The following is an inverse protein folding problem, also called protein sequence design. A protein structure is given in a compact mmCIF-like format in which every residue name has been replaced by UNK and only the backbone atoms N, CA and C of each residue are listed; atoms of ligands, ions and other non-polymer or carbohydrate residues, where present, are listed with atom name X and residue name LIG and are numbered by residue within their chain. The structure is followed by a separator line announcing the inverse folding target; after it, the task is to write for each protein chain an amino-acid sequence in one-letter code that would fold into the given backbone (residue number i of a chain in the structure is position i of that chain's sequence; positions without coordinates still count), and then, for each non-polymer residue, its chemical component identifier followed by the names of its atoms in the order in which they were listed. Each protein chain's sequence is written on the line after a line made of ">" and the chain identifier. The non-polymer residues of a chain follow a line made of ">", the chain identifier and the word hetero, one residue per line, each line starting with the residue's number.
data_IF_019192291994
#
_entry.id   IF_019192291994
#
_cell.length_a   1.000
_cell.length_b   1.000
_cell.length_c   1.000
_cell.angle_alpha   90.00
_cell.angle_beta   90.00
_cell.angle_gamma   90.00
#
_symmetry.space_group_name_H-M   'P 1'
#
loop_
_entity.id
_entity.type
_entity.pdbx_description
1 polymer ?
#
# COMPACT_ATOMS: atom_id res chain seq x y z
N UNK A 1 26.92 23.37 13.39
CA UNK A 1 26.24 24.49 12.96
C UNK A 1 25.44 23.13 12.08
N UNK A 2 24.19 23.50 12.30
CA UNK A 2 23.44 23.17 11.30
C UNK A 2 23.29 23.21 10.20
N UNK A 3 23.20 22.23 8.75
CA UNK A 3 23.13 22.10 7.32
C UNK A 3 22.17 21.48 7.39
N UNK A 4 20.73 21.94 6.75
CA UNK A 4 19.50 21.67 6.45
C UNK A 4 19.60 21.37 5.21
N UNK A 5 19.19 20.45 4.48
CA UNK A 5 19.49 19.34 3.30
C UNK A 5 18.12 19.75 2.98
N UNK A 6 17.53 20.55 2.22
CA UNK A 6 15.79 20.91 1.52
C UNK A 6 16.74 20.13 0.34
N UNK A 7 16.03 18.53 0.45
CA UNK A 7 15.88 17.76 -0.83
C UNK A 7 14.56 18.48 -1.40
N UNK A 8 14.73 19.15 -2.38
CA UNK A 8 13.52 19.71 -3.72
C UNK A 8 13.08 18.43 -4.31
N UNK A 9 12.21 17.31 -3.76
CA UNK A 9 11.37 16.42 -4.46
C UNK A 9 10.66 17.53 -6.03
N UNK A 10 11.25 17.28 -7.20
CA UNK A 10 10.46 18.29 -8.25
C UNK A 10 9.08 17.47 -8.37
N UNK A 11 8.23 18.94 -8.77
CA UNK A 11 6.53 18.55 -8.35
C UNK A 11 6.22 18.11 -10.12
N UNK A 12 6.32 17.09 -10.24
CA UNK A 12 5.75 16.38 -11.66
C UNK A 12 4.60 16.55 -10.55
N UNK A 13 3.21 16.77 -11.52
CA UNK A 13 1.98 17.12 -11.12
C UNK A 13 1.36 15.50 -11.27
N UNK A 14 1.46 14.49 -10.04
CA UNK A 14 0.78 13.41 -10.03
C UNK A 14 -0.58 14.10 -10.05
N UNK A 15 -1.24 14.32 -11.39
CA UNK A 15 -2.89 14.14 -11.74
C UNK A 15 -3.41 12.41 -11.68
N UNK A 16 -3.49 12.01 -10.07
CA UNK A 16 -3.67 11.00 -9.76
C UNK A 16 -5.20 11.10 -9.66
N UNK A 17 -6.07 10.01 -10.95
CA UNK A 17 -7.69 10.05 -10.54
C UNK A 17 -7.90 10.57 -9.01
N UNK A 18 -9.18 11.32 -9.08
CA UNK A 18 -9.92 11.11 -7.38
C UNK A 18 -10.72 9.86 -7.20
N UNK A 19 -10.09 9.13 -7.07
CA UNK A 19 -10.56 7.70 -6.58
C UNK A 19 -11.66 7.96 -5.50
N UNK A 20 -13.25 8.28 -6.01
CA UNK A 20 -14.28 8.11 -5.34
C UNK A 20 -14.05 6.84 -4.44
N UNK A 21 -14.39 6.10 -3.42
CA UNK A 21 -14.84 5.42 -2.88
C UNK A 21 -15.94 5.38 -4.04
N UNK A 22 -15.97 4.39 -4.59
CA UNK A 22 -17.44 4.46 -5.23
C UNK A 22 -18.35 3.97 -4.76
N UNK A 23 -19.76 4.10 -4.72
CA UNK A 23 -21.36 4.00 -4.33
C UNK A 23 -20.77 1.97 -4.31
N UNK A 24 -20.50 1.69 -3.31
CA UNK A 24 -20.45 0.23 -3.07
C UNK A 24 -21.94 -0.46 -3.17
N UNK A 25 -21.84 -1.53 -3.99
CA UNK A 25 -22.07 -2.45 -4.19
C UNK A 25 -22.91 -3.20 -2.26
N UNK A 26 -24.35 -2.38 -2.43
CA UNK A 26 -24.83 -2.99 -1.15
C UNK A 26 -25.34 -4.58 -1.02
N UNK A 27 -23.80 -4.34 -0.46
CA UNK A 27 -23.98 -6.20 -0.04
C UNK A 27 -25.59 -6.52 1.34
N UNK A 28 -26.38 -6.93 1.03
CA UNK A 28 -27.15 -7.45 2.22
C UNK A 28 -26.84 -7.35 3.52
N UNK A 29 -27.47 -7.44 4.54
CA UNK A 29 -27.01 -6.79 6.04
C UNK A 29 -27.28 -8.81 6.78
N UNK A 30 -26.21 -9.22 6.14
CA UNK A 30 -25.57 -10.67 6.73
C UNK A 30 -23.98 -9.81 7.51
N UNK A 31 -23.43 -9.56 8.76
CA UNK A 31 -22.48 -9.50 8.93
C UNK A 31 -21.08 -9.44 8.33
N UNK A 32 -20.46 -9.19 7.16
CA UNK A 32 -19.43 -10.02 6.44
C UNK A 32 -18.20 -9.61 7.35
N UNK A 33 -17.99 -10.72 7.58
CA UNK A 33 -16.55 -11.36 8.16
C UNK A 33 -15.41 -11.32 7.17
N UNK A 34 -14.63 -9.81 6.86
CA UNK A 34 -13.84 -9.74 5.96
C UNK A 34 -12.17 -10.94 6.53
N UNK A 35 -11.98 -11.08 7.86
CA UNK A 35 -11.02 -12.25 7.92
C UNK A 35 -11.50 -13.68 7.83
N UNK A 36 -12.45 -13.79 8.02
CA UNK A 36 -13.14 -15.23 7.61
C UNK A 36 -13.23 -15.56 6.09
N UNK A 37 -14.00 -14.48 5.59
CA UNK A 37 -13.64 -14.88 3.96
C UNK A 37 -12.07 -14.23 3.52
N UNK A 38 -11.23 -13.61 3.83
CA UNK A 38 -9.96 -13.99 3.43
C UNK A 38 -8.93 -15.13 3.60
N UNK A 39 -9.22 -15.69 5.07
CA UNK A 39 -9.12 -16.97 5.27
C UNK A 39 -9.29 -18.17 4.19
N UNK A 40 -10.71 -17.92 4.22
CA UNK A 40 -11.49 -18.79 2.98
C UNK A 40 -10.65 -18.58 1.41
N UNK A 41 -10.48 -17.19 0.86
CA UNK A 41 -10.09 -16.65 -0.28
C UNK A 41 -8.54 -17.35 -0.44
N UNK A 42 -7.86 -17.19 0.90
CA UNK A 42 -6.50 -17.55 0.76
C UNK A 42 -6.28 -19.33 0.80
N UNK A 43 -6.99 -20.08 1.04
CA UNK A 43 -7.15 -21.68 0.64
C UNK A 43 -7.61 -22.00 -0.60
N UNK A 44 -7.85 -21.48 -1.53
CA UNK A 44 -8.41 -21.53 -2.58
C UNK A 44 -7.32 -22.46 -3.56
N UNK A 45 -7.90 -22.86 -4.15
CA UNK A 45 -7.03 -23.64 -5.44
C UNK A 45 -6.45 -22.41 -6.61
N UNK A 46 -6.81 -21.94 -6.42
CA UNK A 46 -6.53 -20.45 -8.02
C UNK A 46 -6.38 -19.19 -7.36
N UNK A 47 -5.56 -19.73 -5.92
CA UNK A 47 -5.04 -18.65 -5.34
C UNK A 47 -3.84 -18.91 -4.70
N UNK A 48 -2.80 -18.01 -5.70
CA UNK A 48 -1.01 -18.48 -4.96
C UNK A 48 -0.52 -16.96 -4.39
N UNK A 49 0.17 -17.15 -3.16
CA UNK A 49 1.32 -16.08 -2.55
C UNK A 49 2.86 -16.25 -2.32
N UNK A 50 3.13 -18.02 -2.92
CA UNK A 50 4.31 -18.36 -2.55
C UNK A 50 5.33 -18.14 -3.41
N UNK A 51 4.71 -18.06 -4.82
CA UNK A 51 5.39 -18.17 -5.95
C UNK A 51 5.38 -19.64 -6.76
N UNK A 52 6.31 -19.66 -7.80
CA UNK A 52 5.92 -20.66 -8.71
C UNK A 52 7.15 -21.69 -8.99
N UNK A 53 8.27 -21.41 -7.86
CA UNK A 53 8.89 -22.20 -7.76
C UNK A 53 10.27 -21.57 -8.81
N UNK A 54 9.89 -20.53 -9.28
CA UNK A 54 11.26 -20.29 -10.69
C UNK A 54 11.76 -18.94 -9.91
N UNK A 55 12.32 -19.09 -8.78
CA UNK A 55 12.46 -18.09 -8.14
C UNK A 55 14.57 -17.56 -8.11
N UNK A 56 14.86 -18.29 -8.39
CA UNK A 56 16.55 -17.86 -8.39
C UNK A 56 16.76 -17.47 -10.18
N UNK A 57 16.06 -18.41 -10.94
CA UNK A 57 15.86 -17.75 -12.44
C UNK A 57 15.25 -15.96 -12.50
N UNK A 58 14.50 -15.52 -11.64
CA UNK A 58 13.90 -14.53 -11.75
C UNK A 58 14.79 -13.40 -11.03
N UNK A 59 15.40 -14.04 -9.79
CA UNK A 59 16.33 -13.07 -9.10
C UNK A 59 17.38 -12.71 -9.61
N UNK A 60 18.01 -13.61 -11.04
CA UNK A 60 18.95 -13.73 -11.63
C UNK A 60 19.08 -12.42 -12.92
N UNK A 61 17.52 -12.81 -13.39
CA UNK A 61 17.13 -11.82 -14.69
C UNK A 61 17.04 -10.13 -13.64
N UNK A 62 16.40 -10.14 -12.46
CA UNK A 62 16.21 -8.84 -11.86
C UNK A 62 17.35 -8.40 -11.70
N UNK A 63 18.50 -8.46 -11.45
CA UNK A 63 20.03 -8.45 -10.82
C UNK A 63 20.32 -8.23 -12.37
N UNK A 64 20.78 -8.42 -13.19
CA UNK A 64 21.14 -8.27 -14.62
C UNK A 64 20.36 -7.37 -15.01
N UNK A 65 18.93 -6.69 -14.84
CA UNK A 65 18.15 -5.96 -15.75
C UNK A 65 18.48 -4.31 -14.74
N UNK A 66 18.33 -4.40 -13.64
CA UNK A 66 18.31 -3.59 -12.26
C UNK A 66 19.87 -3.12 -11.25
N UNK A 67 20.86 -4.05 -11.51
CA UNK A 67 21.93 -3.77 -10.92
C UNK A 67 22.73 -3.28 -11.94
N UNK A 68 23.07 -1.97 -11.11
CA UNK A 68 23.65 -0.99 -12.36
C UNK A 68 25.51 -1.45 -12.52
N UNK A 69 26.26 -1.51 -13.26
CA UNK A 69 27.34 -2.31 -13.24
C UNK A 69 28.77 -1.58 -13.18
N UNK A 70 28.64 -0.27 -13.67
CA UNK A 70 30.04 0.29 -13.36
C UNK A 70 30.29 1.50 -12.61
N UNK A 71 29.26 2.45 -12.28
CA UNK A 71 29.53 3.40 -11.09
C UNK A 71 29.22 2.93 -9.96
N UNK A 72 28.24 2.08 -9.34
CA UNK A 72 27.75 1.11 -8.69
C UNK A 72 28.70 0.13 -7.76
N UNK A 73 29.44 -0.50 -8.85
CA UNK A 73 30.17 -1.34 -8.32
C UNK A 73 31.80 -0.56 -7.82
N UNK A 74 32.65 0.38 -8.63
CA UNK A 74 33.39 1.96 -7.82
C UNK A 74 33.20 2.08 -6.41
N UNK A 75 31.61 2.30 -6.53
CA UNK A 75 31.70 2.83 -5.00
C UNK A 75 31.25 1.68 -4.08
N UNK A 76 30.87 0.46 -4.50
CA UNK A 76 31.19 -0.60 -3.38
C UNK A 76 32.47 -1.08 -2.70
N UNK A 77 33.61 -0.71 -3.78
CA UNK A 77 34.80 -1.05 -4.09
C UNK A 77 35.70 0.08 -3.07
N UNK A 78 35.05 0.99 -3.48
CA UNK A 78 35.64 2.29 -2.71
C UNK A 78 34.92 2.93 -1.55
N UNK A 79 34.85 2.34 -0.64
CA UNK A 79 34.40 2.35 0.82
C UNK A 79 32.72 3.31 0.75
N UNK A 80 32.03 2.92 -0.41
CA UNK A 80 30.64 3.52 -0.79
C UNK A 80 31.00 4.99 -0.81
N UNK A 81 32.29 5.48 -0.99
CA UNK A 81 32.36 6.91 -1.59
C UNK A 81 32.98 7.31 -2.96
N UNK A 82 32.66 8.11 -3.82
CA UNK A 82 33.49 7.91 -5.18
C UNK A 82 33.83 9.55 -5.61
N UNK A 83 34.76 9.93 -5.95
CA UNK A 83 35.74 11.54 -5.95
C UNK A 83 35.14 11.49 -7.56
N UNK A 84 34.56 12.60 -8.04
CA UNK A 84 34.53 13.39 -9.52
C UNK A 84 35.00 14.68 -9.27
N UNK A 85 36.70 15.02 -9.45
CA UNK A 85 37.14 16.17 -9.18
C UNK A 85 36.82 16.93 -7.99
N UNK A 86 35.74 17.88 -8.10
CA UNK A 86 35.44 18.56 -6.70
C UNK A 86 33.61 17.83 -5.73
N UNK A 87 33.48 16.97 -6.60
CA UNK A 87 31.94 16.51 -6.33
C UNK A 87 32.48 14.95 -5.45
N UNK A 88 32.04 15.01 -4.25
CA UNK A 88 31.92 13.25 -3.75
C UNK A 88 30.59 12.85 -3.71
N UNK A 89 30.29 11.53 -4.66
CA UNK A 89 29.07 11.13 -4.37
C UNK A 89 29.85 10.03 -3.12
N UNK A 90 28.69 9.86 -2.21
CA UNK A 90 28.79 8.88 -1.35
C UNK A 90 27.26 7.77 -1.72
N UNK A 91 27.31 7.04 -1.28
CA UNK A 91 26.33 5.52 -1.34
C UNK A 91 25.35 5.36 -0.20
N UNK A 92 24.35 5.15 -0.08
CA UNK A 92 23.66 5.45 1.45
C UNK A 92 24.34 4.22 1.73
N UNK A 93 24.10 3.70 3.33
CA UNK A 93 23.67 2.78 3.99
C UNK A 93 23.41 1.61 3.23
N UNK A 94 21.86 1.89 3.43
CA UNK A 94 20.79 1.25 2.36
C UNK A 94 20.22 1.70 1.30
N UNK A 95 20.34 0.22 -0.06
CA UNK A 95 19.41 1.13 -1.06
C UNK A 95 19.47 -0.04 -1.63
N UNK A 96 18.35 0.27 -2.74
CA UNK A 96 17.76 -0.99 -3.77
C UNK A 96 16.61 -1.68 -3.26
N UNK A 97 16.04 -2.37 -3.62
CA UNK A 97 14.60 -3.13 -3.42
C UNK A 97 15.44 -3.80 -1.97
N UNK A 98 14.70 -3.41 -1.07
CA UNK A 98 14.02 -3.85 -0.06
C UNK A 98 13.18 -5.38 -0.28
N UNK A 99 13.57 -6.05 0.89
CA UNK A 99 12.86 -7.77 0.79
C UNK A 99 11.43 -7.70 0.40
N UNK A 100 10.40 -7.04 0.54
CA UNK A 100 8.99 -7.27 0.35
C UNK A 100 8.67 -6.70 -1.34
N UNK A 101 9.33 -5.78 -1.57
CA UNK A 101 9.71 -4.96 -3.28
C UNK A 101 10.09 -6.56 -3.61
N UNK A 102 11.44 -6.73 -3.97
CA UNK A 102 12.01 -7.68 -4.48
C UNK A 102 11.29 -9.25 -4.63
N UNK A 103 10.41 -9.38 -3.35
CA UNK A 103 9.68 -10.55 -3.47
C UNK A 103 8.45 -10.27 -4.12
N UNK A 104 7.81 -9.16 -4.41
CA UNK A 104 6.84 -8.85 -5.35
C UNK A 104 7.33 -8.92 -6.51
N UNK A 105 7.99 -8.08 -7.21
CA UNK A 105 8.57 -8.49 -8.13
C UNK A 105 8.91 -9.80 -9.04
N UNK A 106 8.95 -10.52 -8.44
CA UNK A 106 9.67 -11.88 -8.17
C UNK A 106 8.65 -12.56 -8.64
N UNK A 107 7.77 -12.62 -7.73
CA UNK A 107 6.29 -13.60 -7.67
C UNK A 107 5.61 -13.09 -8.77
N UNK A 108 5.56 -11.90 -9.16
CA UNK A 108 5.07 -11.19 -10.91
C UNK A 108 5.72 -11.62 -11.94
N UNK A 109 6.91 -11.63 -12.35
CA UNK A 109 7.80 -12.70 -13.10
C UNK A 109 7.48 -14.17 -13.46
N UNK A 110 7.27 -14.58 -11.81
CA UNK A 110 6.87 -15.76 -11.61
C UNK A 110 5.48 -16.55 -12.38
N UNK A 111 4.76 -15.63 -12.33
CA UNK A 111 3.11 -15.66 -12.74
C UNK A 111 3.48 -15.56 -14.34
N UNK A 112 4.05 -14.12 -14.47
CA UNK A 112 4.44 -14.54 -15.85
C UNK A 112 4.80 -15.23 -16.75
N UNK A 113 5.93 -16.02 -16.36
CA UNK A 113 6.10 -16.85 -16.79
C UNK A 113 5.59 -18.68 -16.75
N UNK A 114 4.87 -18.84 -15.23
CA UNK A 114 4.25 -19.70 -15.54
C UNK A 114 2.81 -20.18 -16.19
N UNK A 115 2.16 -18.52 -16.62
CA UNK A 115 1.00 -18.59 -17.58
C UNK A 115 1.48 -17.87 -18.99
N UNK A 116 2.21 -18.49 -19.54
CA UNK A 116 2.45 -18.15 -21.05
C UNK A 116 1.28 -17.44 -21.77
N UNK A 117 0.72 -18.14 -21.81
CA UNK A 117 -0.43 -17.95 -22.71
C UNK A 117 -2.27 -17.34 -22.39
N UNK A 118 -1.71 -17.39 -20.83
CA UNK A 118 -3.09 -16.60 -20.28
C UNK A 118 -2.78 -14.74 -20.33
N UNK A 119 -3.99 -14.40 -20.04
CA UNK A 119 -3.90 -12.91 -20.24
C UNK A 119 -3.32 -12.64 -18.63
N UNK A 120 -2.44 -11.66 -18.42
CA UNK A 120 -1.71 -11.28 -17.06
C UNK A 120 -2.13 -9.59 -16.61
N UNK A 121 -2.93 -9.34 -16.10
CA UNK A 121 -3.41 -8.42 -14.95
C UNK A 121 -2.49 -7.89 -13.82
N UNK A 122 -2.27 -6.45 -13.52
CA UNK A 122 -2.08 -6.07 -12.17
C UNK A 122 -3.53 -5.43 -12.19
N UNK A 123 -3.63 -5.37 -10.86
CA UNK A 123 -4.53 -4.62 -10.21
C UNK A 123 -3.85 -2.94 -10.33
N UNK A 124 -2.85 -2.63 -10.12
CA UNK A 124 -2.61 -1.01 -9.91
C UNK A 124 -0.84 -1.21 -10.28
N UNK A 125 -0.14 -0.52 -10.67
CA UNK A 125 1.27 -0.83 -10.51
C UNK A 125 2.02 -1.46 -9.53
N UNK A 126 2.82 -2.70 -9.74
CA UNK A 126 3.49 -3.75 -9.10
C UNK A 126 4.35 -2.67 -7.58
N UNK A 127 4.50 -2.16 -7.87
CA UNK A 127 5.25 -1.03 -6.92
C UNK A 127 5.45 0.31 -8.02
N UNK A 128 5.71 1.41 -7.11
CA UNK A 128 5.83 2.97 -7.86
C UNK A 128 7.11 2.84 -8.62
N UNK A 129 7.86 2.13 -9.90
CA UNK A 129 8.71 2.33 -9.72
C UNK A 129 8.76 2.24 -11.68
N UNK A 130 8.47 3.09 -12.44
CA UNK A 130 8.54 3.10 -13.82
C UNK A 130 9.23 2.12 -14.23
N UNK A 131 10.14 1.78 -14.02
CA UNK A 131 11.10 0.68 -14.73
C UNK A 131 10.69 -0.74 -14.67
N UNK A 132 10.43 -1.11 -13.56
CA UNK A 132 9.90 -2.36 -12.77
C UNK A 132 8.30 -2.12 -14.31
N UNK A 133 7.50 -1.37 -13.94
CA UNK A 133 5.64 -1.58 -14.64
C UNK A 133 6.60 -1.76 -16.09
N UNK A 134 7.27 -0.85 -16.51
CA UNK A 134 7.65 -0.99 -18.08
C UNK A 134 8.13 -2.20 -18.68
N UNK A 135 8.76 -2.72 -17.13
CA UNK A 135 9.38 -3.85 -18.07
C UNK A 135 8.15 -5.60 -18.24
N UNK A 136 7.52 -5.54 -16.86
CA UNK A 136 6.31 -5.86 -16.79
C UNK A 136 5.33 -6.23 -17.99
N UNK A 137 5.59 -4.90 -18.50
CA UNK A 137 4.46 -4.12 -19.90
C UNK A 137 5.28 -5.07 -20.76
N UNK A 138 6.75 -5.05 -21.06
CA UNK A 138 7.58 -5.64 -22.48
C UNK A 138 7.30 -6.86 -22.03
N UNK A 139 6.89 -7.19 -20.71
CA UNK A 139 6.84 -9.02 -20.92
C UNK A 139 5.14 -9.09 -21.33
N UNK A 140 4.35 -8.44 -21.15
CA UNK A 140 3.07 -8.74 -21.62
C UNK A 140 1.58 -8.49 -20.69
N UNK A 141 2.34 -8.42 -19.46
CA UNK A 141 1.80 -8.11 -18.10
C UNK A 141 1.02 -6.63 -18.19
N UNK A 142 -0.69 -6.86 -18.20
CA UNK A 142 -0.99 -5.76 -18.33
C UNK A 142 -1.77 -4.94 -16.63
N UNK A 143 -1.54 -3.44 -17.35
CA UNK A 143 -2.16 -3.05 -15.76
C UNK A 143 -3.92 -2.37 -16.29
N UNK A 144 -4.51 -3.53 -15.15
CA UNK A 144 -6.09 -2.77 -15.25
C UNK A 144 -6.23 -1.42 -15.28
N UNK A 145 -7.27 -0.97 -16.77
CA UNK A 145 -7.34 0.11 -16.94
C UNK A 145 -8.21 0.99 -15.75
N UNK A 146 -8.00 2.55 -15.41
CA UNK A 146 -9.12 3.25 -14.94
C UNK A 146 -9.87 4.27 -15.80
N UNK A 147 -10.85 4.17 -15.92
CA UNK A 147 -11.53 5.46 -16.50
C UNK A 147 -12.73 5.76 -15.67
N UNK A 148 -12.70 7.26 -15.78
CA UNK A 148 -13.64 7.97 -14.56
C UNK A 148 -13.40 7.96 -13.08
N UNK A 149 -12.01 7.71 -12.82
CA UNK A 149 -11.67 6.79 -11.16
C UNK A 149 -12.36 5.63 -11.04
N UNK A 150 -12.86 4.49 -11.84
CA UNK A 150 -13.23 3.40 -11.77
C UNK A 150 -12.49 2.33 -12.24
N UNK A 151 -11.50 1.28 -11.52
CA UNK A 151 -10.83 0.48 -12.51
C UNK A 151 -11.60 -0.43 -12.96
N UNK A 152 -11.42 -1.15 -14.38
CA UNK A 152 -12.59 -1.95 -15.35
C UNK A 152 -12.38 -2.96 -15.39
N UNK A 153 -12.66 -3.81 -14.53
CA UNK A 153 -13.06 -5.33 -14.30
C UNK A 153 -13.70 -5.41 -15.11
N UNK A 154 -14.46 -5.46 -16.32
CA UNK A 154 -15.22 -6.03 -17.40
C UNK A 154 -14.29 -6.67 -18.24
N UNK A 155 -13.21 -6.03 -18.65
CA UNK A 155 -11.84 -6.40 -19.10
C UNK A 155 -11.27 -7.49 -18.85
N UNK A 156 -11.19 -8.23 -17.41
CA UNK A 156 -11.00 -9.19 -16.66
C UNK A 156 -11.47 -10.34 -17.25
N UNK A 157 -11.08 -11.60 -17.65
CA UNK A 157 -12.23 -12.82 -18.25
C UNK A 157 -12.17 -13.84 -17.23
N UNK A 158 -12.61 -14.60 -16.99
CA UNK A 158 -12.55 -15.88 -16.58
C UNK A 158 -11.14 -16.60 -16.86
N UNK A 159 -10.50 -17.35 -16.17
CA UNK A 159 -9.11 -18.10 -16.41
C UNK A 159 -7.78 -16.87 -16.33
N UNK A 160 -8.47 -15.72 -16.25
CA UNK A 160 -7.39 -14.62 -16.58
C UNK A 160 -6.34 -15.01 -15.17
N UNK A 161 -5.16 -14.19 -15.25
CA UNK A 161 -4.36 -14.09 -14.03
C UNK A 161 -4.05 -12.50 -13.51
N UNK A 162 -4.44 -13.01 -12.48
CA UNK A 162 -5.08 -11.33 -11.67
C UNK A 162 -3.77 -11.05 -10.72
N UNK A 163 -2.73 -10.28 -10.60
CA UNK A 163 -1.81 -9.97 -9.83
C UNK A 163 -1.88 -8.56 -9.31
N UNK A 164 -2.18 -8.83 -7.60
CA UNK A 164 -2.32 -8.32 -6.35
C UNK A 164 -1.49 -7.69 -6.60
N UNK A 165 -1.19 -5.98 -6.11
CA UNK A 165 0.11 -5.34 -6.52
C UNK A 165 0.97 -5.62 -4.54
N UNK A 166 2.39 -5.08 -4.72
CA UNK A 166 2.98 -4.91 -3.60
C UNK A 166 1.97 -4.52 -2.20
N UNK A 167 1.25 -3.17 -2.55
CA UNK A 167 0.11 -2.60 -1.43
C UNK A 167 -0.78 -3.48 -1.10
N UNK A 168 -0.76 -4.65 -1.88
CA UNK A 168 -2.06 -5.47 -1.79
C UNK A 168 -3.75 -4.93 -2.67
N UNK A 169 -4.86 -5.21 -2.09
CA UNK A 169 -5.91 -5.18 -2.44
C UNK A 169 -7.43 -4.97 -1.88
N UNK A 170 -7.91 -4.20 -1.95
CA UNK A 170 -9.03 -3.95 -0.80
C UNK A 170 -10.36 -4.84 -0.55
N UNK A 171 -10.31 -5.46 -0.22
CA UNK A 171 -11.56 -6.21 0.12
C UNK A 171 -12.68 -6.67 -1.02
N UNK A 172 -13.27 -5.45 -1.31
CA UNK A 172 -14.49 -5.90 -2.16
C UNK A 172 -13.75 -6.13 -3.17
N UNK A 173 -12.49 -5.87 -3.82
CA UNK A 173 -11.60 -5.92 -5.21
C UNK A 173 -11.20 -7.05 -5.37
N UNK A 174 -11.43 -8.07 -3.97
CA UNK A 174 -10.68 -9.63 -4.11
C UNK A 174 -11.71 -9.95 -4.54
N UNK A 175 -12.73 -9.75 -3.24
CA UNK A 175 -14.21 -10.61 -3.74
C UNK A 175 -14.36 -10.66 -4.85
N UNK A 176 -14.71 -9.27 -5.88
CA UNK A 176 -14.96 -8.93 -7.45
C UNK A 176 -14.14 -10.25 -8.52
N UNK A 177 -12.82 -9.96 -7.90
CA UNK A 177 -12.13 -10.57 -8.64
C UNK A 177 -12.23 -12.42 -8.40
N UNK A 178 -12.58 -12.59 -6.98
CA UNK A 178 -12.97 -14.67 -6.86
C UNK A 178 -14.07 -14.35 -7.32
N UNK A 179 -15.35 -13.90 -7.54
CA UNK A 179 -16.53 -14.07 -8.25
C UNK A 179 -16.23 -14.37 -9.70
N UNK A 180 -14.65 -13.61 -10.39
CA UNK A 180 -14.91 -13.90 -12.03
C UNK A 180 -14.13 -15.15 -12.36
N UNK A 181 -13.77 -16.11 -11.43
CA UNK A 181 -13.01 -17.05 -11.40
C UNK A 181 -11.46 -16.78 -12.08
N UNK A 182 -11.00 -15.94 -11.57
CA UNK A 182 -9.30 -15.77 -11.91
C UNK A 182 -8.68 -16.27 -10.94
N UNK A 183 -7.07 -16.68 -11.80
CA UNK A 183 -5.95 -16.74 -10.66
C UNK A 183 -5.93 -15.85 -10.27
N UNK A 184 -5.80 -15.90 -9.01
CA UNK A 184 -5.04 -14.79 -7.81
C UNK A 184 -3.73 -15.22 -7.74
N UNK A 185 -2.41 -14.18 -7.90
CA UNK A 185 -1.12 -13.83 -7.52
C UNK A 185 -1.23 -12.73 -6.42
N UNK A 186 -1.42 -13.28 -5.55
CA UNK A 186 -1.36 -12.27 -4.14
C UNK A 186 0.78 -12.27 -4.10
N UNK A 187 0.74 -10.75 -4.60
CA UNK A 187 2.58 -10.36 -4.04
C UNK A 187 2.62 -9.40 -2.78
N UNK A 188 1.42 -9.15 -2.29
CA UNK A 188 1.21 -8.21 -1.61
C UNK A 188 2.36 -8.45 -0.24
N UNK A 189 2.96 -7.36 -0.32
CA UNK A 189 4.51 -7.27 0.94
C UNK A 189 3.73 -8.10 2.18
N UNK A 190 4.48 -8.34 2.95
CA UNK A 190 4.03 -9.06 4.29
C UNK A 190 3.83 -8.30 5.06
N UNK A 191 4.88 -7.48 5.30
CA UNK A 191 5.08 -6.48 6.22
C UNK A 191 3.52 -5.31 5.92
N UNK A 192 3.12 -5.20 4.87
CA UNK A 192 1.82 -4.12 4.61
C UNK A 192 0.38 -5.51 5.44
N UNK A 193 0.24 -6.87 4.84
CA UNK A 193 -0.11 -7.61 5.23
C UNK A 193 -0.40 -7.53 6.79
N UNK A 194 0.93 -7.42 7.54
CA UNK A 194 0.85 -7.40 9.07
C UNK A 194 -0.08 -6.34 9.63
N UNK A 195 0.12 -5.07 9.08
CA UNK A 195 -1.02 -3.85 9.15
C UNK A 195 -2.28 -4.21 9.05
N UNK A 196 -2.83 -5.10 8.16
CA UNK A 196 -3.66 -5.71 7.85
C UNK A 196 -4.93 -6.29 9.30
N UNK A 197 -3.73 -7.22 10.05
CA UNK A 197 -3.70 -7.98 11.06
C UNK A 197 -4.55 -6.66 12.29
N UNK A 198 -3.58 -6.17 12.25
CA UNK A 198 -3.69 -5.27 13.56
C UNK A 198 -5.15 -4.48 13.37
N UNK A 199 -5.14 -4.18 11.96
CA UNK A 199 -7.07 -3.24 12.24
C UNK A 199 -8.13 -4.36 12.24
N UNK A 200 -7.88 -5.44 11.53
CA UNK A 200 -8.36 -6.51 11.61
C UNK A 200 -8.88 -6.83 13.51
N UNK A 201 -7.75 -6.48 13.86
CA UNK A 201 -7.87 -7.01 15.79
C UNK A 201 -8.23 -6.00 16.05
N UNK A 202 -8.40 -4.29 15.67
CA UNK A 202 -8.98 -3.43 16.18
C UNK A 202 -10.44 -3.51 16.65
N UNK A 203 -10.65 -4.11 14.89
CA UNK A 203 -12.11 -4.25 14.77
C UNK A 203 -12.75 -5.17 15.51
N UNK A 204 -12.22 -6.23 15.57
CA UNK A 204 -12.74 -7.18 16.52
C UNK A 204 -12.74 -6.73 18.24
N UNK A 205 -12.27 -6.05 19.05
CA UNK A 205 -12.30 -5.44 19.87
C UNK A 205 -13.07 -4.16 20.09
N UNK A 206 -13.70 -4.28 19.14
CA UNK A 206 -14.20 -2.61 19.02
C UNK A 206 -13.85 -1.03 19.29
N UNK A 207 -12.39 -1.06 18.69
CA UNK A 207 -11.44 -0.08 18.85
C UNK A 207 -11.88 0.57 17.07
N UNK A 208 -11.33 1.85 17.76
CA UNK A 208 -11.68 2.90 16.07
C UNK A 208 -10.02 2.67 15.50
N UNK A 209 -10.05 2.11 14.57
CA UNK A 209 -8.41 2.31 14.54
C UNK A 209 -8.01 3.47 13.83
N UNK A 210 -6.56 3.83 13.88
CA UNK A 210 -5.81 5.49 13.95
C UNK A 210 -5.21 4.91 12.66
N UNK A 211 -5.06 4.90 11.40
CA UNK A 211 -4.27 4.30 10.20
C UNK A 211 -3.44 5.54 9.93
N UNK A 212 -2.22 5.68 10.45
CA UNK A 212 -1.01 6.45 9.88
C UNK A 212 -0.91 6.36 8.47
N UNK A 213 -1.40 7.35 7.54
CA UNK A 213 -1.31 7.09 6.06
C UNK A 213 -1.85 8.16 5.46
N UNK A 214 -2.07 7.90 4.07
CA UNK A 214 -2.58 8.74 3.20
C UNK A 214 -3.67 8.72 2.13
N UNK A 215 -5.07 8.86 2.87
CA UNK A 215 -6.17 8.38 2.55
C UNK A 215 -6.39 7.77 0.81
N UNK A 216 -5.91 8.58 -0.18
CA UNK A 216 -5.85 8.73 -1.21
C UNK A 216 -4.85 7.21 -1.97
N UNK A 217 -3.81 6.48 -1.13
CA UNK A 217 -2.63 5.91 -1.10
C UNK A 217 -3.26 4.38 -1.40
N UNK A 218 -3.26 3.75 -2.41
CA UNK A 218 -3.53 1.92 -2.99
C UNK A 218 -3.13 1.13 -1.30
N UNK A 219 -1.95 1.65 -1.15
CA UNK A 219 -2.05 0.81 0.38
C UNK A 219 -2.97 0.82 1.94
N UNK A 220 -3.50 2.19 1.88
CA UNK A 220 -4.49 2.91 2.88
C UNK A 220 -5.52 2.36 2.48
N UNK A 221 -6.09 1.96 1.16
CA UNK A 221 -7.54 2.07 0.69
C UNK A 221 -7.46 0.24 1.17
N UNK A 222 -6.30 -0.25 0.70
CA UNK A 222 -6.25 -1.95 1.24
C UNK A 222 -6.61 -1.96 2.34
N UNK A 223 -5.47 -1.09 3.39
CA UNK A 223 -5.63 -1.14 4.76
C UNK A 223 -6.98 -1.21 5.66
N UNK A 224 -7.54 -0.05 4.88
CA UNK A 224 -8.65 0.77 5.68
C UNK A 224 -9.85 -0.20 4.83
N UNK A 225 -9.92 -1.17 3.99
CA UNK A 225 -11.21 -2.09 3.56
C UNK A 225 -10.98 -3.34 4.44
N UNK A 226 -9.78 -3.75 5.76
CA UNK A 226 -9.87 -4.58 6.20
C UNK A 226 -10.27 -3.77 7.90
N UNK A 227 -10.69 -2.81 7.99
CA UNK A 227 -10.76 -1.90 9.35
C UNK A 227 -12.56 -1.75 9.35
N UNK A 228 -12.65 -1.89 10.75
CA UNK A 228 -14.00 -1.33 10.72
C UNK A 228 -14.35 -0.26 10.76
N UNK A 229 -14.85 0.18 12.01
CA UNK A 229 -14.75 1.94 12.56
C UNK A 229 -12.95 2.13 12.20
N UNK A 230 -12.62 3.34 11.61
CA UNK A 230 -11.38 3.91 11.67
C UNK A 230 -11.48 5.82 11.17
N UNK A 231 -10.22 6.03 11.45
CA UNK A 231 -9.79 7.62 10.87
C UNK A 231 -8.06 7.41 10.51
N UNK A 232 -7.98 7.97 9.22
CA UNK A 232 -6.69 8.53 8.81
C UNK A 232 -6.19 9.54 8.84
N UNK A 233 -4.52 9.50 9.57
CA UNK A 233 -3.91 10.32 9.79
C UNK A 233 -2.55 10.56 8.98
N UNK A 234 -2.21 11.66 7.94
CA UNK A 234 -1.16 12.02 7.37
C UNK A 234 0.09 12.50 8.19
N UNK A 235 -0.08 13.00 8.97
CA UNK A 235 0.87 14.00 9.19
C UNK A 235 1.22 14.08 11.14
N UNK A 236 2.10 14.79 11.53
CA UNK A 236 1.97 14.91 13.10
C UNK A 236 1.00 16.41 13.16
N UNK A 237 0.41 17.32 12.21
CA UNK A 237 -0.61 17.84 12.35
C UNK A 237 -1.83 17.61 12.38
N UNK A 238 -2.13 16.96 11.93
CA UNK A 238 -3.56 15.66 11.54
C UNK A 238 -3.11 15.07 12.93
N UNK A 239 -2.50 14.21 13.51
CA UNK A 239 -2.32 13.21 14.40
C UNK A 239 -2.50 14.30 16.00
N UNK A 240 -1.45 15.54 16.09
CA UNK A 240 -1.81 16.47 17.05
C UNK A 240 -3.40 17.15 16.80
N UNK A 241 -4.08 17.37 16.04
CA UNK A 241 -5.60 17.86 16.20
C UNK A 241 -6.75 16.93 16.40
N UNK A 242 -6.06 15.54 16.16
CA UNK A 242 -7.01 14.45 16.56
C UNK A 242 -6.26 14.48 18.42
N UNK A 243 -5.70 14.20 18.90
CA UNK A 243 -4.88 13.97 20.15
C UNK A 243 -5.85 15.40 21.12
N UNK A 244 -5.63 16.99 20.24
CA UNK A 244 -6.47 18.11 20.71
C UNK A 244 -8.19 17.64 20.90
N UNK A 245 -8.96 17.32 20.07
CA UNK A 245 -10.27 16.73 20.11
C UNK A 245 -9.98 15.74 21.20
N UNK A 246 -9.62 14.27 21.23
CA UNK A 246 -9.78 13.44 22.40
C UNK A 246 -9.84 14.24 23.25
N UNK A 247 -8.98 14.86 24.01
CA UNK A 247 -8.30 15.95 25.44
C UNK A 247 -9.45 17.26 25.18
N UNK A 248 -10.59 17.50 24.41
CA UNK A 248 -11.13 18.68 24.74
C UNK A 248 -10.99 20.26 24.38
N UNK A 249 -10.05 20.04 23.66
CA UNK A 249 -8.97 20.97 23.36
C UNK A 249 -8.11 21.46 24.27
N UNK A 250 -7.31 20.61 25.12
CA UNK A 250 -6.69 21.00 26.49
C UNK A 250 -4.82 20.84 25.91
N UNK A 251 -4.77 20.26 24.49
CA UNK A 251 -3.20 19.76 24.49
C UNK A 251 -2.69 21.92 23.64
N UNK A 252 -3.29 21.73 22.76
CA UNK A 252 -3.56 22.96 21.93
C UNK A 252 -3.81 24.39 21.33
N UNK A 253 -5.20 23.73 21.27
CA UNK A 253 -6.62 24.03 20.92
C UNK A 253 -6.82 24.56 19.45
N UNK A 254 -5.91 23.85 18.95
CA UNK A 254 -6.29 23.26 17.51
C UNK A 254 -7.32 22.24 17.12
N UNK A 255 -7.61 21.88 17.63
CA UNK A 255 -9.19 21.23 18.00
C UNK A 255 -10.38 22.05 18.00
N UNK A 256 -11.94 21.78 17.54
CA UNK A 256 -12.87 22.48 17.64
C UNK A 256 -14.19 21.80 17.67
N UNK A 257 -15.11 22.37 17.12
CA UNK A 257 -16.67 21.26 17.16
C UNK A 257 -16.65 19.86 16.36
N UNK A 258 -17.17 19.19 16.50
CA UNK A 258 -17.40 17.42 15.92
C UNK A 258 -17.62 17.85 14.53
N UNK A 259 -18.49 18.87 14.20
CA UNK A 259 -18.71 19.17 12.61
C UNK A 259 -17.77 19.72 11.88
N UNK A 260 -16.41 20.04 12.07
CA UNK A 260 -15.59 20.79 11.77
C UNK A 260 -14.26 19.83 11.68
N UNK A 261 -14.36 18.80 12.70
CA UNK A 261 -13.60 17.71 12.75
C UNK A 261 -13.78 16.67 11.97
N UNK A 262 -15.75 16.11 11.35
CA UNK A 262 -16.18 15.57 10.34
C UNK A 262 -15.67 16.10 8.98
N UNK A 263 -15.45 17.72 8.74
CA UNK A 263 -15.41 18.22 7.74
C UNK A 263 -13.67 18.13 7.36
N UNK A 264 -13.28 18.32 8.05
CA UNK A 264 -11.68 17.78 7.88
C UNK A 264 -11.00 16.60 7.56
N UNK A 265 -11.95 15.45 8.34
CA UNK A 265 -11.57 14.51 7.75
C UNK A 265 -12.34 13.46 6.99
N UNK A 266 -13.23 14.50 6.33
CA UNK A 266 -14.35 13.96 5.36
C UNK A 266 -14.36 12.75 4.19
N UNK A 267 -12.72 12.63 3.88
CA UNK A 267 -12.22 10.98 2.90
C UNK A 267 -11.44 10.60 3.68
N UNK A 268 -11.31 10.35 5.14
CA UNK A 268 -9.73 9.78 5.83
C UNK A 268 -11.07 8.94 7.09
N UNK A 269 -12.51 8.89 6.86
CA UNK A 269 -12.93 8.17 8.32
C UNK A 269 -13.47 7.06 7.48
N UNK A 270 -14.37 6.03 8.33
CA UNK A 270 -14.79 5.02 8.08
C UNK A 270 -16.34 5.77 7.73
N UNK A 271 -17.58 5.28 6.64
CA UNK A 271 -19.02 5.67 7.12
C UNK A 271 -19.58 5.85 8.44
N UNK A 272 -20.12 6.57 8.72
CA UNK A 272 -20.76 6.58 10.06
C UNK A 272 -20.16 6.96 11.43
N UNK A 273 -18.84 7.13 11.09
CA UNK A 273 -18.15 7.74 12.15
C UNK A 273 -17.98 8.31 12.91
N UNK A 274 -18.24 8.66 14.55
CA UNK A 274 -19.20 9.60 15.32
C UNK A 274 -17.95 9.33 16.53
N UNK A 275 -16.75 11.18 15.99
CA UNK A 275 -15.89 11.07 17.08
C UNK A 275 -15.65 11.44 18.09
N UNK A 276 -17.18 11.18 18.95
CA UNK A 276 -17.49 11.91 20.31
C UNK A 276 -17.40 10.19 20.94
N UNK A 277 -17.55 9.30 20.18
CA UNK A 277 -18.06 7.62 20.38
C UNK A 277 -16.82 6.93 20.40
N UNK A 278 -16.54 6.92 18.81
CA UNK A 278 -15.49 6.31 18.37
C UNK A 278 -14.02 6.58 18.35
N UNK A 279 -13.55 7.50 18.99
CA UNK A 279 -12.78 7.92 19.51
C UNK A 279 -11.97 7.76 21.10
N UNK A 280 -13.26 7.02 21.90
CA UNK A 280 -13.02 6.53 23.37
C UNK A 280 -12.00 5.39 23.26
N UNK A 281 -12.13 4.64 22.59
CA UNK A 281 -10.93 3.34 22.12
C UNK A 281 -10.48 3.19 20.83
N UNK A 282 -9.43 3.65 20.31
CA UNK A 282 -8.59 4.07 20.09
C UNK A 282 -7.24 2.64 19.49
N UNK A 283 -7.14 2.21 18.23
CA UNK A 283 -5.83 1.49 17.95
C UNK A 283 -5.09 1.94 17.48
N UNK A 284 -3.34 1.87 17.06
CA UNK A 284 -3.14 2.60 15.80
C UNK A 284 -2.31 1.70 15.43
N UNK A 285 -2.44 1.88 13.83
CA UNK A 285 -1.82 0.58 12.71
C UNK A 285 -1.01 1.90 11.83
N UNK A 286 0.47 1.79 12.22
CA UNK A 286 1.25 2.18 11.21
C UNK A 286 1.62 1.70 9.78
N UNK A 287 1.60 1.92 8.63
CA UNK A 287 1.47 2.39 7.13
C UNK A 287 3.39 1.86 7.32
N UNK A 288 3.65 0.90 6.61
CA UNK A 288 5.04 0.57 5.94
C UNK A 288 5.66 1.56 5.05
N UNK A 289 4.75 2.55 4.52
CA UNK A 289 5.03 3.49 3.40
C UNK A 289 5.29 4.79 4.60
N UNK A 290 5.20 4.76 5.64
CA UNK A 290 5.50 5.92 6.82
C UNK A 290 6.97 5.48 7.32
N UNK A 291 7.56 6.80 7.52
CA UNK A 291 8.84 6.15 8.67
C UNK A 291 8.81 6.03 9.84
N UNK A 292 8.70 4.72 10.04
CA UNK A 292 8.60 4.10 11.79
C UNK A 292 9.04 5.54 12.80
N UNK A 293 10.09 6.33 12.58
CA UNK A 293 9.86 7.54 13.52
C UNK A 293 9.18 8.55 13.28
N UNK A 294 8.64 8.65 12.51
CA UNK A 294 7.29 9.79 12.02
C UNK A 294 5.99 9.40 12.70
N UNK A 295 6.02 8.19 13.11
CA UNK A 295 4.75 7.68 13.77
C UNK A 295 5.16 7.73 15.07
N UNK A 296 6.34 6.95 15.50
CA UNK A 296 6.51 7.26 17.13
C UNK A 296 6.75 8.86 17.46
N UNK A 297 7.35 9.43 16.86
CA UNK A 297 6.89 11.14 17.02
C UNK A 297 5.33 11.54 17.32
N UNK A 298 4.38 11.02 16.45
CA UNK A 298 2.88 11.43 16.19
C UNK A 298 2.67 10.71 17.68
N UNK A 299 2.53 9.75 18.36
CA UNK A 299 1.96 9.05 19.28
C UNK A 299 2.45 9.32 20.64
N UNK A 300 3.43 9.77 20.98
CA UNK A 300 4.26 10.77 22.14
C UNK A 300 4.91 8.99 22.53
N UNK A 301 5.34 8.70 22.56
CA UNK A 301 6.51 7.68 22.78
C UNK A 301 7.93 7.93 22.51
#
# INVERSE_FOLDING_TARGET
>A
MAISLHLQFSLIPARLPQIRPSSLIRCGESEFDAKVFRHNFMRRKDYNRTGYGHKDQSLKRMGDKYASDNLMQKLKENGKEYRWGDVTLKLGEDYGFCWGVERSVRIAYEARHQFPDRTNWLTDEIIHNPTVNQTLGEMGVKIIPVKEGKKQYDLVAKGDVVVLSAFGAPVQEMMLLTQKNVEIVDTTCPWVAKVWHSVEKHKKAEYASIIHGKYAHEETIATASFAGTYLIVKNIKEATYLCDYILGGALDGSSSTKEAFLEKFKFAVSEGFDPDKDLERVGIANQTTMLKGETECSAGW
#
